data_IF_477067833264
#
_entry.id   IF_477067833264
#
_cell.length_a   1.000
_cell.length_b   1.000
_cell.length_c   1.000
_cell.angle_alpha   90.00
_cell.angle_beta   90.00
_cell.angle_gamma   90.00
#
_symmetry.space_group_name_H-M   'P 1'
#
loop_
_entity.id
_entity.type
_entity.pdbx_description
1 polymer ?
#
# COMPACT_ATOMS: atom_id res chain seq x y z
N UNK A 1 -22.43 27.05 -0.22
CA UNK A 1 -21.97 26.15 -1.16
C UNK A 1 -21.32 25.48 -1.07
N UNK A 2 -20.54 24.46 -0.16
CA UNK A 2 -19.38 23.63 -0.12
C UNK A 2 -19.05 23.31 -1.21
N UNK A 3 -18.41 23.48 -2.31
CA UNK A 3 -17.74 23.00 -3.49
C UNK A 3 -17.25 21.58 -3.15
N UNK A 4 -17.79 20.48 -3.83
CA UNK A 4 -17.70 19.25 -3.96
C UNK A 4 -16.20 18.98 -3.96
N UNK A 5 -15.65 17.66 -3.31
CA UNK A 5 -14.34 17.36 -3.64
C UNK A 5 -14.10 16.96 -5.03
N UNK A 6 -15.28 16.68 -5.96
CA UNK A 6 -14.67 16.20 -7.24
C UNK A 6 -14.87 17.40 -7.98
N UNK A 7 -15.34 18.89 -8.00
CA UNK A 7 -15.45 20.06 -8.59
C UNK A 7 -14.13 20.57 -8.02
N UNK A 8 -13.29 20.60 -7.00
CA UNK A 8 -12.22 20.95 -7.10
C UNK A 8 -10.83 20.00 -7.73
N UNK A 9 -11.21 18.87 -7.66
CA UNK A 9 -10.18 17.74 -8.40
C UNK A 9 -9.82 17.86 -9.74
N UNK A 10 -11.42 18.46 -10.74
CA UNK A 10 -11.34 18.65 -11.92
C UNK A 10 -10.72 20.26 -11.96
N UNK A 11 -10.94 21.05 -11.12
CA UNK A 11 -10.32 22.65 -11.15
C UNK A 11 -8.62 22.39 -11.27
N UNK A 12 -8.25 21.74 -10.49
CA UNK A 12 -7.19 21.23 -10.14
C UNK A 12 -6.28 20.78 -11.52
N UNK A 13 -6.66 19.42 -11.91
CA UNK A 13 -6.15 18.91 -13.08
C UNK A 13 -6.70 20.06 -13.90
N UNK A 14 -7.48 20.88 -14.23
CA UNK A 14 -7.42 21.88 -15.50
C UNK A 14 -6.18 23.02 -15.14
N UNK A 15 -5.64 23.23 -14.11
CA UNK A 15 -4.74 24.39 -13.82
C UNK A 15 -3.31 23.45 -14.26
N UNK A 16 -3.34 21.94 -14.41
CA UNK A 16 -1.48 21.38 -14.74
C UNK A 16 -1.69 21.62 -15.96
N UNK A 17 -0.63 22.23 -16.24
CA UNK A 17 -0.27 22.07 -17.66
C UNK A 17 1.18 21.02 -18.35
N UNK A 18 1.84 20.48 -16.96
CA UNK A 18 2.89 19.74 -17.38
C UNK A 18 2.05 18.26 -17.12
N UNK A 19 2.05 17.94 -18.31
CA UNK A 19 2.01 16.46 -18.68
C UNK A 19 2.48 15.20 -17.76
N UNK A 20 3.34 15.14 -17.67
CA UNK A 20 4.35 14.45 -16.24
C UNK A 20 3.53 14.51 -15.46
N UNK A 21 3.17 15.48 -14.95
CA UNK A 21 2.25 15.78 -13.73
C UNK A 21 0.94 14.63 -13.56
N UNK A 22 0.24 15.36 -14.42
CA UNK A 22 -0.98 14.73 -15.02
C UNK A 22 -1.09 13.28 -14.82
N UNK A 23 0.05 12.72 -15.49
CA UNK A 23 0.35 11.01 -15.94
C UNK A 23 0.71 10.62 -14.66
N UNK A 24 1.40 11.27 -13.46
CA UNK A 24 1.79 10.74 -12.24
C UNK A 24 0.47 10.75 -11.27
N UNK A 25 -0.47 11.62 -11.77
CA UNK A 25 -1.57 11.68 -10.93
C UNK A 25 -2.79 10.80 -11.48
N UNK A 26 -3.13 10.56 -12.52
CA UNK A 26 -3.39 9.39 -13.15
C UNK A 26 -3.11 8.11 -12.73
N UNK A 27 -1.84 7.83 -12.52
CA UNK A 27 -1.36 6.50 -12.04
C UNK A 27 -1.68 6.27 -10.67
N UNK A 28 -1.29 7.87 -9.60
CA UNK A 28 -1.98 7.50 -8.54
C UNK A 28 -3.21 7.43 -7.93
N UNK A 29 -3.98 7.53 -9.21
CA UNK A 29 -6.08 7.83 -8.73
C UNK A 29 -6.08 6.41 -9.39
N UNK A 30 -5.62 5.93 -10.56
CA UNK A 30 -5.95 4.60 -11.28
C UNK A 30 -5.63 3.04 -10.30
N UNK A 31 -3.99 3.35 -9.37
CA UNK A 31 -3.66 2.92 -8.72
C UNK A 31 -4.39 2.47 -7.20
N UNK A 32 -4.94 3.56 -7.09
CA UNK A 32 -5.91 3.51 -5.72
C UNK A 32 -7.46 3.39 -6.11
N UNK A 33 -7.68 3.14 -7.39
CA UNK A 33 -9.04 3.37 -7.58
C UNK A 33 -9.17 1.21 -7.87
N UNK A 34 -8.26 0.83 -8.31
CA UNK A 34 -8.17 -0.50 -8.59
C UNK A 34 -7.42 -1.30 -7.08
N UNK A 35 -7.23 -0.76 -6.15
CA UNK A 35 -6.98 -1.55 -4.91
C UNK A 35 -8.74 -2.35 -4.59
N UNK A 36 -8.80 -2.94 -4.97
CA UNK A 36 -9.73 -3.57 -3.77
C UNK A 36 -9.67 -4.56 -2.48
N UNK A 37 -10.56 -4.15 -1.49
CA UNK A 37 -9.56 -4.52 -0.34
C UNK A 37 -9.77 -6.55 -0.89
N UNK A 38 -8.06 -7.17 0.41
CA UNK A 38 -8.00 -8.09 -0.16
C UNK A 38 -7.40 -8.50 -1.74
N UNK A 39 -6.96 -7.90 -2.19
CA UNK A 39 -6.56 -7.71 -3.32
C UNK A 39 -4.74 -8.66 -3.08
N UNK A 40 -4.36 -8.00 -2.31
CA UNK A 40 -2.78 -8.53 -2.29
C UNK A 40 -3.11 -9.77 -1.66
N UNK A 41 -3.86 -9.96 -0.71
CA UNK A 41 -4.24 -11.93 -0.02
C UNK A 41 -4.98 -12.65 -1.69
N UNK A 42 -5.52 -12.14 -2.47
CA UNK A 42 -6.19 -12.82 -3.22
C UNK A 42 -4.93 -13.01 -4.20
N UNK A 43 -3.69 -12.77 -4.33
CA UNK A 43 -2.87 -12.58 -5.13
C UNK A 43 -1.91 -13.86 -4.95
N UNK A 44 -1.51 -14.25 -3.40
CA UNK A 44 -0.81 -15.57 -2.85
C UNK A 44 -1.31 -16.73 -3.35
N UNK A 45 -0.71 -17.46 -4.07
CA UNK A 45 -0.79 -18.88 -3.99
C UNK A 45 -0.72 -19.34 -2.09
N UNK A 46 -1.67 -20.85 -3.00
CA UNK A 46 -2.31 -21.50 -1.65
C UNK A 46 -0.94 -21.82 -0.88
N UNK A 47 -0.13 -21.98 -0.79
CA UNK A 47 1.50 -21.91 -0.04
C UNK A 47 1.72 -20.63 0.98
N UNK A 48 1.34 -19.56 -0.26
CA UNK A 48 2.01 -18.52 0.57
C UNK A 48 1.10 -17.43 1.37
N UNK A 49 -0.32 -18.56 1.23
CA UNK A 49 -1.63 -18.23 2.11
C UNK A 49 -1.39 -18.73 3.62
N UNK A 50 -0.78 -19.93 3.22
CA UNK A 50 -0.64 -20.51 4.60
C UNK A 50 0.60 -19.75 5.37
N UNK A 51 1.62 -20.13 4.50
CA UNK A 51 3.15 -19.14 5.45
C UNK A 51 2.31 -17.85 5.81
N UNK A 52 1.65 -17.20 5.33
CA UNK A 52 1.09 -15.72 6.16
C UNK A 52 0.09 -16.33 7.55
N UNK A 53 -0.34 -17.14 7.18
CA UNK A 53 -1.18 -17.70 8.64
C UNK A 53 -0.16 -18.28 9.61
N UNK A 54 0.41 -18.80 8.99
CA UNK A 54 1.27 -19.52 9.79
C UNK A 54 1.82 -18.41 10.73
N UNK A 55 2.69 -17.60 10.06
CA UNK A 55 3.66 -16.62 10.42
C UNK A 55 2.45 -15.84 11.67
N UNK A 56 1.17 -15.74 11.37
CA UNK A 56 0.45 -15.12 12.39
C UNK A 56 0.48 -15.70 13.30
N UNK A 57 0.18 -17.34 13.54
CA UNK A 57 0.20 -18.16 14.53
C UNK A 57 1.21 -18.24 15.38
N UNK A 58 2.73 -18.23 14.85
CA UNK A 58 3.79 -18.03 15.47
C UNK A 58 3.73 -17.20 16.24
N UNK A 59 3.56 -15.44 15.62
CA UNK A 59 3.57 -14.26 15.92
C UNK A 59 3.08 -14.12 18.08
N UNK A 60 2.04 -15.07 18.08
CA UNK A 60 1.26 -15.13 19.21
C UNK A 60 2.44 -15.69 20.42
N UNK A 61 3.34 -16.34 20.15
CA UNK A 61 4.66 -16.92 21.25
C UNK A 61 5.51 -15.65 21.23
N UNK A 62 5.35 -14.90 23.12
CA UNK A 62 6.72 -13.35 22.81
C UNK A 62 7.74 -14.40 22.84
N UNK A 63 8.09 -15.99 22.70
CA UNK A 63 9.70 -16.44 22.42
C UNK A 63 10.17 -16.32 21.19
N UNK A 64 9.12 -16.57 19.93
CA UNK A 64 9.35 -15.77 18.24
C UNK A 64 9.71 -14.85 18.18
N UNK A 65 9.45 -13.18 18.89
CA UNK A 65 9.62 -12.24 18.40
C UNK A 65 10.67 -11.87 19.16
N UNK A 66 11.16 -10.95 18.39
CA UNK A 66 12.33 -9.99 18.73
C UNK A 66 12.32 -8.86 18.14
N UNK A 67 12.93 -8.22 19.28
CA UNK A 67 13.18 -6.59 19.16
C UNK A 67 12.83 -5.55 17.79
N UNK A 68 12.19 -4.33 17.75
CA UNK A 68 12.45 -3.43 16.41
C UNK A 68 13.54 -3.41 15.66
N UNK A 69 14.64 -3.30 17.39
CA UNK A 69 15.77 -2.81 16.90
C UNK A 69 16.49 -4.00 16.34
N UNK A 70 16.71 -5.23 16.32
CA UNK A 70 16.76 -5.98 16.07
C UNK A 70 16.64 -6.25 14.53
N UNK A 71 15.29 -6.30 14.12
CA UNK A 71 14.63 -6.19 12.75
C UNK A 71 15.15 -4.98 11.94
N UNK A 72 15.75 -3.87 12.35
CA UNK A 72 16.30 -2.75 11.79
C UNK A 72 17.65 -3.41 11.25
N UNK A 73 18.27 -3.98 12.14
CA UNK A 73 19.64 -4.19 12.02
C UNK A 73 20.14 -5.46 11.12
N UNK A 74 19.07 -6.49 10.89
CA UNK A 74 18.92 -7.69 10.03
C UNK A 74 18.71 -6.80 8.46
N UNK A 75 17.65 -5.93 8.19
CA UNK A 75 17.58 -5.55 7.31
C UNK A 75 18.24 -4.17 7.18
N UNK A 76 19.25 -3.76 7.36
CA UNK A 76 19.76 -2.41 7.41
C UNK A 76 20.09 -1.97 5.40
N UNK A 77 20.16 -3.22 4.60
CA UNK A 77 20.05 -2.87 3.13
C UNK A 77 19.00 -2.18 2.51
N UNK A 78 17.98 -2.62 3.05
CA UNK A 78 16.71 -1.96 2.74
C UNK A 78 16.10 -1.34 3.37
N UNK A 79 16.64 -0.54 4.16
CA UNK A 79 16.28 0.52 5.37
C UNK A 79 16.63 1.36 4.98
#
# INVERSE_FOLDING_TARGET
MTVSLKQKLHTLIDKIENESILNELYQILTAKSTIKEGLLWGQLSAEQQNEVLQSLIESQDPLNLISNEEVKRNHIKWL
#
